data_IF_996748011853
#
_entry.id   IF_996748011853
#
_cell.length_a   1.000
_cell.length_b   1.000
_cell.length_c   1.000
_cell.angle_alpha   90.00
_cell.angle_beta   90.00
_cell.angle_gamma   90.00
#
_symmetry.space_group_name_H-M   'P 1'
#
loop_
_entity.id
_entity.type
_entity.pdbx_description
1 polymer ?
#
# COMPACT_ATOMS: atom_id res chain seq x y z
N UNK A 1 23.64 41.92 27.07
CA UNK A 1 24.69 41.92 27.81
C UNK A 1 24.94 43.03 29.07
N UNK A 2 25.26 42.57 30.01
CA UNK A 2 26.30 41.73 30.73
C UNK A 2 25.67 40.58 31.40
N UNK A 3 26.27 39.21 30.92
CA UNK A 3 27.60 38.64 31.43
C UNK A 3 28.03 38.64 32.60
N UNK A 4 27.64 37.47 33.27
CA UNK A 4 29.09 36.59 34.02
C UNK A 4 28.80 35.77 35.76
N UNK A 5 28.69 34.83 35.31
CA UNK A 5 28.85 33.89 36.62
C UNK A 5 28.62 33.22 37.64
N UNK A 6 27.81 32.15 37.60
CA UNK A 6 27.99 31.17 38.48
C UNK A 6 27.84 29.76 37.74
N UNK A 7 29.39 29.64 36.90
CA UNK A 7 29.73 28.58 36.34
C UNK A 7 30.59 27.80 36.66
N UNK A 8 30.31 26.69 37.74
CA UNK A 8 30.47 26.02 38.44
C UNK A 8 29.83 25.05 39.95
N UNK A 9 30.09 23.70 39.76
CA UNK A 9 29.40 23.14 40.98
C UNK A 9 28.40 22.63 41.35
N UNK A 10 27.17 22.12 40.39
CA UNK A 10 25.90 21.69 41.27
C UNK A 10 25.87 20.72 39.82
N UNK A 11 26.70 19.73 39.16
CA UNK A 11 25.99 18.37 39.67
C UNK A 11 24.97 17.93 38.91
N UNK A 12 24.62 17.70 37.69
CA UNK A 12 24.85 16.19 37.99
C UNK A 12 23.18 15.80 37.18
N UNK A 13 22.39 16.32 36.05
CA UNK A 13 21.78 15.72 35.62
C UNK A 13 22.04 15.76 34.21
N UNK A 14 22.38 14.96 33.55
CA UNK A 14 21.93 13.53 32.76
C UNK A 14 20.52 13.69 32.55
N UNK A 15 19.92 14.39 31.19
CA UNK A 15 19.26 13.02 30.04
C UNK A 15 19.08 13.94 29.16
N UNK A 16 19.63 15.01 28.31
CA UNK A 16 19.03 15.07 27.33
C UNK A 16 19.54 14.13 26.00
N UNK A 17 19.65 13.20 26.10
CA UNK A 17 19.59 12.52 24.86
C UNK A 17 18.80 12.81 23.64
N UNK A 18 19.75 13.82 22.66
CA UNK A 18 19.18 14.51 21.38
C UNK A 18 19.08 12.81 20.61
N UNK A 19 18.67 11.88 20.52
CA UNK A 19 17.43 11.32 19.59
C UNK A 19 17.00 12.12 18.44
N UNK A 20 18.41 12.54 17.24
CA UNK A 20 17.48 12.93 16.19
C UNK A 20 16.54 11.72 15.76
N UNK A 21 15.82 12.02 15.12
CA UNK A 21 14.88 11.05 14.20
C UNK A 21 15.81 11.34 13.11
N UNK A 22 16.87 10.21 12.76
CA UNK A 22 16.86 9.39 11.52
C UNK A 22 16.19 9.58 10.41
N UNK A 23 15.87 10.27 10.02
CA UNK A 23 14.38 10.01 9.09
C UNK A 23 15.22 9.51 7.40
N UNK A 24 15.24 8.00 7.89
CA UNK A 24 15.49 7.06 7.10
C UNK A 24 14.33 7.31 5.71
N UNK A 25 15.00 7.12 5.05
CA UNK A 25 14.11 7.08 3.12
C UNK A 25 13.43 5.46 3.45
N UNK A 26 12.42 5.23 4.09
CA UNK A 26 11.86 4.00 4.00
C UNK A 26 10.54 4.68 3.58
N UNK A 27 10.71 4.33 2.27
CA UNK A 27 9.44 4.38 1.58
C UNK A 27 7.74 4.48 2.71
N UNK A 28 7.25 5.73 1.70
CA UNK A 28 6.31 6.36 1.91
C UNK A 28 5.21 5.47 2.36
N UNK A 29 3.98 5.21 3.42
CA UNK A 29 2.79 4.94 3.01
C UNK A 29 2.28 4.39 4.75
N UNK A 30 2.54 4.75 5.94
CA UNK A 30 1.21 4.53 7.02
C UNK A 30 0.87 6.36 7.62
N UNK A 31 0.77 7.09 6.72
CA UNK A 31 -0.42 8.26 6.90
C UNK A 31 -1.41 7.07 7.31
N UNK A 32 -2.24 7.36 8.06
CA UNK A 32 -3.52 6.58 8.82
C UNK A 32 -4.61 7.09 7.66
N UNK A 33 -4.63 6.02 6.45
CA UNK A 33 -5.07 6.80 5.90
C UNK A 33 -7.05 5.38 5.97
N UNK A 34 -8.00 6.29 5.59
CA UNK A 34 -9.28 5.57 5.74
C UNK A 34 -9.88 4.38 4.25
N UNK A 35 -10.19 3.16 4.94
CA UNK A 35 -11.19 2.87 4.02
C UNK A 35 -11.26 2.31 2.54
N UNK A 36 -9.74 2.51 2.71
CA UNK A 36 -9.53 2.11 0.92
C UNK A 36 -9.71 0.85 0.35
N UNK A 37 -9.78 0.71 -0.30
CA UNK A 37 -9.55 -0.45 -1.14
C UNK A 37 -8.56 -1.65 -1.29
N UNK A 38 -7.96 -2.64 -0.70
CA UNK A 38 -7.34 -3.20 -0.76
C UNK A 38 -6.65 -3.89 -1.78
N UNK A 39 -5.69 -2.72 -2.73
CA UNK A 39 -5.12 -3.39 -4.07
C UNK A 39 -4.21 -4.57 -3.77
N UNK A 40 -4.22 -4.85 -5.00
CA UNK A 40 -3.15 -6.38 -4.90
C UNK A 40 -2.54 -6.61 -6.10
N UNK A 41 -1.60 -6.60 -6.17
CA UNK A 41 -0.80 -6.72 -7.71
C UNK A 41 -0.35 -8.07 -8.28
N UNK A 42 -0.62 -8.30 -9.38
CA UNK A 42 -0.29 -9.51 -9.96
C UNK A 42 1.50 -9.93 -10.10
N UNK A 43 1.54 -10.83 -9.62
CA UNK A 43 2.74 -11.54 -9.70
C UNK A 43 3.19 -11.60 -11.35
N UNK A 44 4.89 -10.52 -12.27
CA UNK A 44 5.16 -10.98 -13.23
C UNK A 44 5.13 -12.23 -13.68
N UNK A 45 3.88 -12.95 -14.74
CA UNK A 45 4.52 -14.13 -15.43
C UNK A 45 5.36 -14.08 -16.58
N UNK A 46 6.49 -14.55 -16.55
CA UNK A 46 7.46 -14.92 -17.34
C UNK A 46 6.56 -14.45 -19.26
N UNK A 47 7.18 -13.53 -19.55
CA UNK A 47 6.59 -13.51 -20.76
C UNK A 47 6.97 -14.81 -22.31
N UNK A 48 8.06 -15.94 -21.80
CA UNK A 48 7.97 -16.85 -22.27
C UNK A 48 7.53 -17.96 -22.94
N UNK A 49 6.22 -17.60 -22.52
CA UNK A 49 4.85 -18.50 -22.88
C UNK A 49 4.74 -19.65 -21.62
N UNK A 50 5.50 -19.28 -20.67
CA UNK A 50 4.70 -20.39 -19.65
C UNK A 50 3.13 -20.70 -19.71
N UNK A 51 2.78 -21.41 -19.49
CA UNK A 51 1.72 -21.48 -19.18
C UNK A 51 1.03 -21.43 -17.87
N UNK A 52 0.21 -20.66 -17.31
CA UNK A 52 -0.70 -20.20 -15.88
C UNK A 52 -1.54 -21.30 -15.48
N UNK A 53 -1.41 -21.97 -14.61
CA UNK A 53 -2.63 -22.75 -14.50
C UNK A 53 -3.13 -22.35 -13.20
N UNK A 54 -4.82 -21.95 -13.05
CA UNK A 54 -5.28 -21.64 -12.38
C UNK A 54 -6.13 -23.07 -11.84
N UNK A 55 -6.60 -22.94 -10.13
CA UNK A 55 -7.91 -23.66 -9.98
C UNK A 55 -9.00 -22.83 -10.60
N UNK A 56 -10.31 -23.81 -10.19
CA UNK A 56 -12.01 -23.65 -10.70
C UNK A 56 -12.60 -22.89 -9.65
N UNK A 57 -11.54 -22.24 -8.49
CA UNK A 57 -12.13 -21.93 -7.31
C UNK A 57 -12.52 -20.74 -7.63
N UNK A 58 -13.87 -19.97 -7.34
CA UNK A 58 -14.95 -19.16 -7.50
C UNK A 58 -14.81 -18.12 -6.60
N UNK A 59 -13.98 -17.44 -6.34
CA UNK A 59 -14.10 -15.60 -5.66
C UNK A 59 -13.37 -14.57 -6.07
N UNK A 60 -14.60 -14.26 -6.72
CA UNK A 60 -14.23 -12.90 -7.58
C UNK A 60 -13.37 -11.66 -7.36
N UNK A 61 -13.06 -11.62 -7.99
CA UNK A 61 -12.14 -10.07 -7.84
C UNK A 61 -12.37 -9.09 -9.10
N UNK A 62 -12.01 -7.96 -8.94
CA UNK A 62 -11.89 -6.70 -9.95
C UNK A 62 -10.52 -6.52 -10.45
N UNK A 63 -10.00 -7.06 -11.72
CA UNK A 63 -8.85 -6.88 -12.46
C UNK A 63 -8.89 -5.37 -12.95
N UNK A 64 -7.67 -4.89 -12.72
CA UNK A 64 -7.68 -3.85 -13.87
C UNK A 64 -6.30 -4.11 -15.12
N UNK A 65 -6.35 -4.14 -15.79
CA UNK A 65 -5.66 -4.72 -17.26
C UNK A 65 -4.21 -2.99 -17.39
N UNK A 66 -3.34 -3.23 -18.02
CA UNK A 66 -2.39 -2.05 -18.39
C UNK A 66 -2.97 -1.59 -19.35
N UNK A 67 -4.50 -1.30 -19.77
CA UNK A 67 -5.00 -0.42 -20.68
C UNK A 67 -5.93 0.67 -19.53
N UNK A 68 -6.12 0.34 -18.38
CA UNK A 68 -7.11 0.56 -17.42
C UNK A 68 -8.17 0.25 -17.30
N UNK A 69 -8.64 -1.27 -18.32
CA UNK A 69 -9.97 -1.12 -17.97
C UNK A 69 -10.10 -2.34 -17.51
N UNK A 70 -10.84 -2.12 -16.47
CA UNK A 70 -11.22 -3.15 -15.26
C UNK A 70 -12.46 -4.36 -15.39
N UNK A 71 -12.27 -5.12 -15.12
CA UNK A 71 -13.05 -6.70 -15.42
C UNK A 71 -13.17 -7.10 -14.18
N UNK A 72 -13.96 -8.31 -13.93
CA UNK A 72 -14.59 -9.00 -12.88
C UNK A 72 -14.33 -10.35 -13.65
N UNK A 73 -13.25 -10.96 -12.69
CA UNK A 73 -12.32 -12.50 -12.97
C UNK A 73 -12.61 -13.46 -12.27
N UNK A 74 -12.78 -14.30 -12.28
CA UNK A 74 -13.35 -15.93 -10.95
C UNK A 74 -12.36 -15.88 -9.85
N UNK A 75 -11.26 -15.37 -9.91
CA UNK A 75 -10.21 -15.64 -9.11
C UNK A 75 -9.11 -14.77 -9.16
N UNK A 76 -8.27 -14.43 -8.41
CA UNK A 76 -7.29 -13.69 -8.37
C UNK A 76 -6.03 -14.39 -9.43
N UNK A 77 -5.98 -15.71 -9.53
CA UNK A 77 -5.26 -16.83 -10.48
C UNK A 77 -5.80 -16.13 -12.14
N UNK A 78 -7.27 -16.37 -12.08
CA UNK A 78 -7.42 -15.78 -13.08
C UNK A 78 -7.46 -14.45 -13.52
N UNK A 79 -7.17 -13.49 -13.03
CA UNK A 79 -7.15 -12.02 -13.41
C UNK A 79 -5.73 -11.85 -13.53
N UNK A 80 -4.70 -12.48 -13.19
CA UNK A 80 -3.50 -12.43 -13.42
C UNK A 80 -3.10 -13.01 -14.57
N UNK A 81 -3.52 -14.27 -15.14
CA UNK A 81 -3.05 -15.04 -15.77
C UNK A 81 -3.60 -14.30 -17.30
N UNK A 82 -4.45 -13.42 -17.18
CA UNK A 82 -4.94 -12.38 -17.84
C UNK A 82 -4.93 -11.27 -18.40
N UNK A 83 -3.66 -11.09 -17.66
CA UNK A 83 -3.01 -9.70 -18.17
C UNK A 83 -3.50 -8.51 -17.07
N UNK A 84 -4.27 -8.61 -16.15
CA UNK A 84 -4.47 -7.53 -14.97
C UNK A 84 -2.62 -7.64 -14.27
N UNK A 85 -3.11 -6.13 -14.51
CA UNK A 85 -1.80 -5.90 -13.26
C UNK A 85 -2.23 -5.69 -11.74
N UNK A 86 -3.06 -5.70 -11.46
CA UNK A 86 -3.52 -5.46 -10.49
C UNK A 86 -4.88 -5.95 -10.32
N UNK A 87 -5.42 -6.12 -9.18
CA UNK A 87 -6.71 -6.45 -8.58
C UNK A 87 -7.19 -6.15 -7.28
N UNK A 88 -8.66 -5.87 -7.18
CA UNK A 88 -9.05 -5.56 -5.75
C UNK A 88 -9.92 -6.53 -5.39
N UNK A 89 -10.20 -7.27 -4.15
CA UNK A 89 -11.12 -8.11 -3.60
C UNK A 89 -12.66 -7.69 -4.02
N UNK A 90 -13.20 -8.82 -4.43
CA UNK A 90 -14.87 -8.70 -4.56
C UNK A 90 -14.80 -8.62 -5.94
N UNK A 91 -16.46 -8.82 -6.81
CA UNK A 91 -16.45 -8.24 -8.08
C UNK A 91 -16.19 -6.28 -8.55
N UNK A 92 -16.51 -6.27 -9.34
CA UNK A 92 -16.49 -4.68 -9.87
C UNK A 92 -17.29 -3.71 -9.92
N UNK A 93 -18.70 -4.50 -9.93
CA UNK A 93 -20.08 -4.29 -8.91
C UNK A 93 -19.84 -3.24 -8.04
N UNK A 94 -18.78 -4.19 -7.01
CA UNK A 94 -18.58 -3.69 -5.64
C UNK A 94 -17.83 -2.43 -5.63
N UNK A 95 -17.28 -1.79 -6.57
CA UNK A 95 -16.03 -0.81 -6.46
C UNK A 95 -17.09 0.69 -6.91
N UNK A 96 -17.55 0.24 -7.86
CA UNK A 96 -18.00 1.16 -8.55
C UNK A 96 -19.15 2.03 -7.64
N UNK A 97 -19.33 1.13 -6.61
CA UNK A 97 -20.36 1.58 -5.18
C UNK A 97 -20.02 2.81 -4.57
N UNK A 98 -18.18 1.86 -4.31
CA UNK A 98 -17.79 2.84 -3.21
C UNK A 98 -16.85 4.58 -3.51
N UNK A 99 -17.02 4.36 -4.89
CA UNK A 99 -16.30 5.63 -5.65
C UNK A 99 -17.42 6.67 -5.18
N UNK A 100 -19.10 6.16 -5.00
CA UNK A 100 -20.42 7.36 -4.62
C UNK A 100 -20.30 7.70 -3.28
N UNK A 101 -19.97 6.91 -2.38
CA UNK A 101 -19.50 6.96 -0.90
C UNK A 101 -18.76 7.69 -0.31
N UNK A 102 -17.74 8.04 -1.18
CA UNK A 102 -16.50 9.19 -0.62
C UNK A 102 -16.34 10.58 -1.48
N UNK A 103 -17.46 11.29 -1.92
CA UNK A 103 -17.72 12.42 -2.10
C UNK A 103 -19.23 12.74 -1.52
N UNK A 104 -18.66 13.30 -0.12
CA UNK A 104 -19.58 14.92 -0.02
C UNK A 104 -18.73 15.50 1.23
#
# INVERSE_FOLDING_TARGET
MPFRVVFGTFLLLLSLSACAPFTLPGDESEEAEASQPIKVECPHFPADGALTICTMEYMPVCGQDTQGEWRTYANACDACASGATHHLANSCEMHANSEESNGK
#
